data_IF_551867440888
#
_entry.id   IF_551867440888
#
_cell.length_a   1.000
_cell.length_b   1.000
_cell.length_c   1.000
_cell.angle_alpha   90.00
_cell.angle_beta   90.00
_cell.angle_gamma   90.00
#
_symmetry.space_group_name_H-M   'P 1'
#
loop_
_entity.id
_entity.type
_entity.pdbx_description
1 polymer ?
#
# COMPACT_ATOMS: atom_id res chain seq x y z
N UNK A 1 -6.22 20.41 -12.14
CA UNK A 1 -6.88 21.25 -11.36
C UNK A 1 -6.25 20.82 -9.50
N UNK A 2 -6.27 21.71 -8.71
CA UNK A 2 -5.46 21.17 -7.45
C UNK A 2 -6.44 19.83 -6.60
N UNK A 3 -5.47 19.31 -6.72
CA UNK A 3 -5.98 18.40 -5.62
C UNK A 3 -6.18 18.36 -4.03
N UNK A 4 -7.33 17.53 -3.81
CA UNK A 4 -7.97 17.96 -2.66
C UNK A 4 -8.04 17.25 -1.70
N UNK A 5 -7.43 17.72 -0.33
CA UNK A 5 -7.37 16.45 0.45
C UNK A 5 -7.78 16.85 1.97
N UNK A 6 -8.45 16.19 2.57
CA UNK A 6 -9.42 16.04 3.57
C UNK A 6 -8.73 15.29 5.11
N UNK A 7 -7.89 16.60 6.20
CA UNK A 7 -7.11 16.19 6.91
C UNK A 7 -8.30 15.71 8.39
N UNK A 8 -8.36 15.26 9.29
CA UNK A 8 -9.12 14.68 10.36
C UNK A 8 -8.45 14.54 11.53
N UNK A 9 -8.26 15.16 12.37
CA UNK A 9 -7.97 15.29 13.66
C UNK A 9 -8.05 15.65 14.85
N UNK A 10 -8.39 15.60 15.57
CA UNK A 10 -8.92 16.07 16.79
C UNK A 10 -8.23 17.56 17.14
N UNK A 11 -6.55 17.33 16.98
CA UNK A 11 -5.54 18.00 17.77
C UNK A 11 -5.49 19.06 16.61
N UNK A 12 -5.87 21.20 16.96
CA UNK A 12 -6.07 21.72 16.08
C UNK A 12 -4.08 22.23 15.25
N UNK A 13 -3.15 21.78 16.34
CA UNK A 13 -2.12 21.86 16.23
C UNK A 13 -1.28 20.97 15.02
N UNK A 14 -1.83 19.60 15.20
CA UNK A 14 -1.73 18.87 14.42
C UNK A 14 -2.35 19.12 13.00
N UNK A 15 -3.44 19.57 12.34
CA UNK A 15 -3.96 19.90 11.69
C UNK A 15 -3.64 20.97 10.81
N UNK A 16 -3.19 22.30 11.62
CA UNK A 16 -2.31 23.48 11.38
C UNK A 16 -1.19 23.20 10.97
N UNK A 17 -0.49 21.89 11.69
CA UNK A 17 1.04 21.85 10.98
C UNK A 17 1.09 20.92 9.28
N UNK A 18 0.36 19.84 9.31
CA UNK A 18 -0.02 19.34 8.11
C UNK A 18 -0.58 20.23 6.95
N UNK A 19 -1.32 20.74 7.11
CA UNK A 19 -2.18 22.06 6.88
C UNK A 19 -1.11 22.96 5.62
N UNK A 20 -0.21 23.00 6.57
CA UNK A 20 1.28 23.99 6.09
C UNK A 20 1.91 23.90 5.24
N UNK A 21 2.16 22.93 5.45
CA UNK A 21 3.03 21.50 5.04
C UNK A 21 2.44 21.16 3.20
N UNK A 22 1.25 20.96 3.64
CA UNK A 22 0.30 20.22 2.01
C UNK A 22 0.32 21.54 1.14
N UNK A 23 -0.25 22.74 1.89
CA UNK A 23 -0.48 23.85 1.22
C UNK A 23 0.37 24.51 0.41
N UNK A 24 1.37 24.37 1.05
CA UNK A 24 2.79 24.59 0.41
C UNK A 24 3.28 23.80 -1.18
N UNK A 25 2.82 22.84 -0.93
CA UNK A 25 2.81 21.92 -2.23
C UNK A 25 1.72 22.49 -2.77
N UNK A 26 0.96 22.81 -3.12
CA UNK A 26 -0.43 23.44 -3.64
C UNK A 26 -1.34 22.38 -3.66
N UNK A 27 -1.55 21.49 -2.71
CA UNK A 27 -2.97 20.67 -2.53
C UNK A 27 -3.71 21.94 -1.93
N UNK A 28 -5.22 21.85 -2.24
CA UNK A 28 -6.61 22.29 -1.34
C UNK A 28 -6.69 21.29 -0.42
N UNK A 29 -6.22 21.91 0.93
CA UNK A 29 -6.42 21.28 2.08
C UNK A 29 -7.75 21.88 3.21
N UNK A 30 -8.47 20.90 3.35
CA UNK A 30 -9.34 21.22 4.02
C UNK A 30 -9.46 20.67 5.86
N UNK A 31 -9.92 20.60 6.11
CA UNK A 31 -9.93 19.97 7.83
C UNK A 31 -11.17 19.78 8.23
N UNK A 32 -11.21 18.46 9.62
CA UNK A 32 -12.34 18.28 10.24
C UNK A 32 -11.54 18.06 11.67
N UNK A 33 -12.14 18.42 12.46
CA UNK A 33 -11.89 18.63 14.20
C UNK A 33 -12.74 17.05 14.49
N UNK A 34 -13.42 16.65 13.88
CA UNK A 34 -13.90 15.13 14.57
C UNK A 34 -14.17 14.12 13.39
N UNK A 35 -14.31 12.95 13.69
CA UNK A 35 -14.92 11.96 12.52
C UNK A 35 -16.31 12.49 12.30
N UNK A 36 -17.22 12.68 13.35
CA UNK A 36 -18.56 12.94 12.53
C UNK A 36 -18.64 14.14 11.59
N UNK A 37 -17.63 15.47 12.03
CA UNK A 37 -17.62 16.36 10.84
C UNK A 37 -16.68 15.83 9.59
N UNK A 38 -15.54 14.73 9.80
CA UNK A 38 -14.66 14.70 8.41
C UNK A 38 -15.83 13.39 7.75
N UNK A 39 -16.91 12.62 8.68
CA UNK A 39 -17.58 12.27 7.63
C UNK A 39 -18.55 13.17 6.62
N UNK A 40 -19.76 13.97 7.41
CA UNK A 40 -20.22 14.65 6.70
C UNK A 40 -19.69 15.14 5.33
N UNK A 41 -18.21 15.69 5.91
CA UNK A 41 -17.15 16.08 4.30
C UNK A 41 -16.94 15.63 3.10
N UNK A 42 -16.89 14.31 3.91
CA UNK A 42 -16.59 12.84 2.64
C UNK A 42 -17.72 12.96 2.25
N UNK A 43 -18.87 13.03 2.60
CA UNK A 43 -20.00 12.82 1.95
C UNK A 43 -20.53 14.03 0.84
N UNK A 44 -20.48 15.16 1.39
CA UNK A 44 -21.07 16.49 0.77
C UNK A 44 -19.69 16.55 -0.37
N UNK A 45 -18.58 16.07 -0.62
CA UNK A 45 -17.45 17.00 -2.06
C UNK A 45 -16.57 15.44 -2.07
N UNK A 46 -16.01 14.99 -3.30
CA UNK A 46 -15.02 14.93 -3.33
C UNK A 46 -13.55 15.06 -2.75
N UNK A 47 -12.79 14.17 -2.50
CA UNK A 47 -11.54 14.20 -1.82
C UNK A 47 -10.77 13.29 -2.44
N UNK A 48 -9.25 13.82 -3.01
CA UNK A 48 -8.23 12.34 -3.80
C UNK A 48 -7.75 11.83 -2.72
N UNK A 49 -7.39 12.71 -1.49
CA UNK A 49 -7.24 11.77 -0.42
C UNK A 49 -8.18 12.38 1.35
N UNK A 50 -7.95 11.59 1.65
CA UNK A 50 -7.93 11.75 3.32
C UNK A 50 -7.32 11.08 4.38
N UNK A 51 -6.59 11.93 5.44
CA UNK A 51 -5.78 11.62 6.50
C UNK A 51 -6.40 11.89 7.82
N UNK A 52 -6.60 10.51 8.17
CA UNK A 52 -7.14 10.34 9.35
C UNK A 52 -6.46 9.74 10.55
N UNK A 53 -6.86 10.82 11.74
CA UNK A 53 -6.00 10.63 13.20
C UNK A 53 -6.64 9.35 13.36
N UNK A 54 -6.00 8.50 13.99
CA UNK A 54 -6.46 7.20 14.64
C UNK A 54 -7.43 6.91 15.82
N UNK A 55 -6.81 7.91 16.48
CA UNK A 55 -7.47 8.51 18.13
C UNK A 55 -8.21 9.38 18.09
N UNK A 56 -9.78 9.53 18.25
CA UNK A 56 -10.69 10.79 18.20
C UNK A 56 -11.76 10.09 19.36
N UNK A 57 -12.41 11.62 20.20
CA UNK A 57 -12.77 11.34 20.94
C UNK A 57 -14.45 10.58 19.90
N UNK A 58 -15.25 10.35 20.84
CA UNK A 58 -16.55 9.68 20.39
C UNK A 58 -16.76 8.48 19.18
N UNK A 59 -15.92 8.89 18.19
CA UNK A 59 -15.60 8.09 17.04
C UNK A 59 -14.01 7.87 16.37
N UNK A 60 -13.84 6.91 16.88
CA UNK A 60 -12.12 7.03 16.09
C UNK A 60 -12.36 6.89 14.49
N UNK A 61 -10.93 6.53 14.44
CA UNK A 61 -10.71 6.77 12.89
C UNK A 61 -11.02 5.24 12.01
N UNK A 62 -10.56 4.49 12.90
CA UNK A 62 -11.26 3.31 12.21
C UNK A 62 -12.99 2.98 11.94
N UNK A 63 -13.21 3.37 12.99
CA UNK A 63 -14.99 3.42 12.83
C UNK A 63 -15.38 4.80 11.68
N UNK A 64 -14.98 5.83 11.76
CA UNK A 64 -15.08 6.58 10.35
C UNK A 64 -14.47 6.07 9.14
N UNK A 65 -13.54 5.07 8.58
CA UNK A 65 -13.19 4.38 8.08
C UNK A 65 -14.25 3.41 7.19
N UNK A 66 -15.01 2.62 8.64
CA UNK A 66 -15.74 1.54 8.38
C UNK A 66 -16.99 2.38 8.10
N UNK A 67 -17.51 3.31 8.41
CA UNK A 67 -18.24 4.21 7.97
C UNK A 67 -18.11 4.78 6.54
N UNK A 68 -17.57 4.93 6.17
CA UNK A 68 -16.96 5.45 4.76
C UNK A 68 -17.08 4.79 4.04
N UNK A 69 -16.64 3.12 4.15
CA UNK A 69 -16.71 1.97 3.03
C UNK A 69 -18.10 1.58 3.30
N UNK A 70 -18.90 1.48 4.10
CA UNK A 70 -20.49 1.16 4.57
C UNK A 70 -21.16 1.87 3.59
N UNK A 71 -20.97 3.45 3.33
CA UNK A 71 -21.79 3.81 2.23
C UNK A 71 -20.95 4.11 1.16
N UNK A 72 -20.22 3.19 0.39
CA UNK A 72 -19.55 3.22 -0.56
C UNK A 72 -18.60 3.99 -0.94
N UNK A 73 -17.73 4.80 0.01
CA UNK A 73 -16.73 5.99 -0.28
C UNK A 73 -15.58 5.50 -0.85
N UNK A 74 -14.91 5.66 -1.77
CA UNK A 74 -13.92 4.95 -2.42
C UNK A 74 -12.55 5.96 -2.23
N UNK A 75 -12.48 7.02 -1.35
CA UNK A 75 -11.85 7.98 -1.31
C UNK A 75 -10.64 7.56 -0.44
N UNK A 76 -9.57 7.82 -1.11
CA UNK A 76 -7.86 7.08 -0.96
C UNK A 76 -7.78 7.64 0.70
N UNK A 77 -7.59 6.62 1.74
CA UNK A 77 -7.40 6.84 2.54
C UNK A 77 -6.14 6.52 3.68
N UNK A 78 -5.47 7.42 4.21
CA UNK A 78 -4.02 7.17 5.35
C UNK A 78 -4.59 7.57 6.34
N UNK A 79 -4.02 6.19 7.46
CA UNK A 79 -4.02 6.66 9.24
C UNK A 79 -3.14 6.80 9.35
N UNK A 80 -2.99 7.79 10.83
CA UNK A 80 -1.84 8.60 11.24
C UNK A 80 -2.35 8.39 13.02
N UNK A 81 -1.38 7.62 13.33
CA UNK A 81 -2.02 7.57 14.75
C UNK A 81 -0.35 7.40 16.10
N UNK A 82 -0.44 7.77 17.04
CA UNK A 82 0.12 8.34 17.74
C UNK A 82 1.63 7.32 18.39
N UNK A 83 1.27 5.94 18.34
CA UNK A 83 2.09 4.73 18.96
C UNK A 83 1.65 3.42 18.94
N UNK A 84 2.35 2.57 18.27
CA UNK A 84 2.63 0.83 18.63
C UNK A 84 1.47 -0.22 18.92
N UNK A 85 0.16 0.50 17.46
CA UNK A 85 -1.02 -0.27 17.77
C UNK A 85 -1.07 -1.33 16.83
N UNK A 86 -0.35 -1.90 16.13
CA UNK A 86 -0.39 -3.42 15.60
C UNK A 86 -1.51 -3.79 14.94
N UNK A 87 -2.48 -4.36 16.34
CA UNK A 87 -3.94 -4.81 15.88
C UNK A 87 -4.89 -3.42 15.17
N UNK A 88 -4.40 -2.71 15.38
CA UNK A 88 -5.37 -1.15 14.37
C UNK A 88 -4.95 -1.33 13.38
N UNK A 89 -4.11 -0.96 13.00
CA UNK A 89 -2.75 -1.20 11.87
C UNK A 89 -3.56 -1.75 10.85
N UNK A 90 -3.56 -3.57 11.39
CA UNK A 90 -4.37 -4.52 10.66
C UNK A 90 -5.77 -4.47 10.53
N UNK A 91 -6.25 -3.67 11.18
CA UNK A 91 -7.78 -3.62 11.42
C UNK A 91 -8.03 -2.20 9.98
N UNK A 92 -7.06 -1.45 9.84
CA UNK A 92 -7.12 -0.18 8.91
C UNK A 92 -6.78 -0.61 7.58
N UNK A 93 -5.95 -1.71 7.29
CA UNK A 93 -5.95 -2.47 6.18
C UNK A 93 -6.88 -3.28 5.62
N UNK A 94 -7.46 -4.37 6.40
CA UNK A 94 -8.63 -4.94 6.22
C UNK A 94 -10.08 -3.73 5.55
N UNK A 95 -10.00 -2.74 6.38
CA UNK A 95 -11.13 -1.58 5.99
C UNK A 95 -10.47 -0.89 4.46
N UNK A 96 -9.26 -0.79 3.83
CA UNK A 96 -8.83 -0.56 2.32
C UNK A 96 -8.41 0.72 3.20
N UNK A 97 -7.52 1.16 3.99
CA UNK A 97 -6.35 2.04 4.23
C UNK A 97 -5.70 1.60 3.02
N UNK A 98 -5.02 2.62 2.60
CA UNK A 98 -3.89 2.58 1.68
C UNK A 98 -2.45 2.59 2.45
N UNK A 99 -2.77 3.02 3.44
CA UNK A 99 -1.07 3.32 4.26
C UNK A 99 -1.38 3.50 6.04
N UNK A 100 -0.40 3.35 6.76
CA UNK A 100 -0.54 3.61 8.04
C UNK A 100 0.71 4.52 8.58
N UNK A 101 0.82 5.30 9.12
CA UNK A 101 1.94 6.59 9.33
C UNK A 101 1.96 6.63 11.06
N UNK A 102 2.64 6.64 11.56
CA UNK A 102 3.09 6.64 12.69
C UNK A 102 3.70 8.06 12.94
N UNK A 103 3.05 8.87 14.14
CA UNK A 103 3.34 10.34 14.74
C UNK A 103 4.71 10.48 15.58
N UNK A 104 5.51 10.75 15.69
CA UNK A 104 5.73 12.47 15.16
C UNK A 104 6.12 11.84 13.50
N UNK A 105 5.08 12.50 12.60
CA UNK A 105 5.64 12.87 11.50
C UNK A 105 6.58 13.98 10.84
N UNK A 106 7.59 13.64 10.14
CA UNK A 106 8.47 14.83 9.85
C UNK A 106 7.76 15.65 8.63
N UNK A 107 7.42 17.02 8.17
CA UNK A 107 7.47 17.61 6.54
C UNK A 107 7.69 16.46 5.31
N UNK A 108 8.79 16.40 5.34
CA UNK A 108 8.96 15.53 4.12
C UNK A 108 8.31 13.80 4.32
N UNK A 109 8.37 13.29 5.48
CA UNK A 109 7.35 12.26 5.45
C UNK A 109 5.95 12.01 5.01
N UNK A 110 5.33 13.14 5.21
CA UNK A 110 4.21 13.26 5.23
C UNK A 110 3.78 14.01 3.42
N UNK A 111 4.69 14.81 2.90
CA UNK A 111 4.67 15.45 1.63
C UNK A 111 5.11 13.90 0.78
N UNK A 112 5.87 12.73 1.04
CA UNK A 112 6.44 11.70 0.16
C UNK A 112 5.06 10.90 0.33
N UNK A 113 4.36 10.91 1.37
CA UNK A 113 3.45 9.81 1.03
C UNK A 113 2.33 10.35 0.72
N UNK A 114 1.80 11.78 0.83
CA UNK A 114 0.59 12.23 0.13
C UNK A 114 1.02 12.85 -1.44
N UNK A 115 2.03 12.66 -1.79
CA UNK A 115 2.68 12.82 -3.23
C UNK A 115 2.86 11.55 -3.93
N UNK A 116 2.94 10.45 -3.05
CA UNK A 116 2.53 9.18 -4.27
C UNK A 116 1.67 8.82 -4.15
N UNK A 117 0.48 8.97 -3.04
CA UNK A 117 -0.86 8.37 -3.09
C UNK A 117 -1.79 9.44 -4.19
N UNK A 118 -1.40 10.19 -4.01
CA UNK A 118 -2.16 11.70 -4.83
C UNK A 118 -1.92 11.57 -6.80
N UNK A 119 -0.52 11.32 -6.84
CA UNK A 119 0.19 10.58 -8.15
C UNK A 119 -0.14 9.66 -8.89
N UNK A 120 -0.46 8.60 -8.08
CA UNK A 120 -0.81 6.71 -8.21
C UNK A 120 -2.23 7.32 -8.47
N UNK A 121 -3.36 8.18 -8.14
CA UNK A 121 -4.50 8.12 -8.22
C UNK A 121 -4.73 8.32 -9.56
N UNK A 122 -3.78 9.73 -10.16
CA UNK A 122 -3.85 10.10 -11.39
C UNK A 122 -3.46 9.13 -12.38
N UNK A 123 -2.71 8.04 -12.28
CA UNK A 123 -2.19 7.10 -13.04
C UNK A 123 -2.88 6.03 -13.28
N UNK A 124 -4.91 5.71 -12.66
CA UNK A 124 -5.82 5.30 -13.31
C UNK A 124 -6.65 6.46 -14.03
N UNK A 125 -6.62 6.61 -14.89
CA UNK A 125 -7.43 7.14 -16.22
C UNK A 125 -7.76 5.06 -16.00
N UNK A 126 -9.42 5.35 -16.22
CA UNK A 126 -9.89 4.13 -16.76
C UNK A 126 -9.84 3.85 -18.12
N UNK A 127 -9.37 2.39 -18.27
CA UNK A 127 -9.00 1.67 -19.41
C UNK A 127 -8.20 1.94 -20.59
N UNK A 128 -6.63 2.83 -20.36
CA UNK A 128 -5.82 2.45 -21.25
C UNK A 128 -4.68 1.88 -20.42
N UNK A 129 -4.43 1.42 -19.01
CA UNK A 129 -3.42 0.97 -18.25
C UNK A 129 -3.68 -0.38 -17.97
N UNK A 130 -4.99 -0.81 -18.14
CA UNK A 130 -5.34 -2.46 -17.97
C UNK A 130 -4.35 -2.91 -19.09
N UNK A 131 -3.79 -2.67 -20.09
CA UNK A 131 -3.15 -3.30 -20.75
C UNK A 131 -1.55 -3.14 -20.84
N UNK A 132 -0.90 -2.38 -19.69
CA UNK A 132 0.03 -2.05 -19.65
C UNK A 132 0.63 -3.03 -18.56
N UNK A 133 1.97 -3.95 -18.96
CA UNK A 133 2.77 -4.37 -17.67
C UNK A 133 2.93 -4.28 -16.95
N UNK A 134 3.52 -2.67 -16.92
CA UNK A 134 3.96 -1.94 -15.48
C UNK A 134 2.95 -2.05 -14.32
N UNK A 135 1.37 -1.70 -15.14
CA UNK A 135 0.51 -1.66 -14.22
C UNK A 135 -0.35 -2.36 -13.28
N UNK A 136 -0.19 -3.62 -14.29
CA UNK A 136 0.03 -5.16 -13.25
C UNK A 136 0.82 -5.71 -12.20
N UNK A 137 2.54 -4.95 -13.22
CA UNK A 137 3.25 -5.55 -11.59
C UNK A 137 3.27 -4.57 -10.53
N UNK A 138 2.49 -3.25 -10.83
CA UNK A 138 2.83 -2.53 -9.45
C UNK A 138 1.35 -2.87 -8.93
N UNK A 139 0.11 -3.40 -9.45
CA UNK A 139 -0.72 -3.61 -8.96
C UNK A 139 -0.98 -5.03 -7.98
N UNK A 140 -0.09 -5.86 -8.40
CA UNK A 140 0.10 -7.43 -7.79
C UNK A 140 1.37 -6.65 -6.86
N UNK A 141 2.21 -6.16 -6.88
CA UNK A 141 3.32 -5.58 -5.51
C UNK A 141 2.74 -5.01 -4.44
N UNK A 142 1.91 -3.85 -4.81
CA UNK A 142 0.79 -3.49 -3.74
C UNK A 142 -0.35 -4.36 -2.80
N UNK A 143 -1.44 -5.44 -3.94
CA UNK A 143 -1.79 -6.62 -3.19
C UNK A 143 -0.52 -7.61 -2.63
N UNK A 144 0.54 -7.81 -2.63
CA UNK A 144 1.45 -8.34 -1.80
C UNK A 144 1.82 -7.48 -0.48
N UNK A 145 1.81 -6.56 -0.49
CA UNK A 145 1.96 -5.82 0.74
C UNK A 145 0.66 -5.46 1.29
N UNK A 146 -0.32 -5.90 0.68
CA UNK A 146 -1.96 -6.06 1.18
C UNK A 146 -2.16 -7.10 2.14
N UNK A 147 -0.93 -8.24 1.47
CA UNK A 147 -1.56 -9.56 1.88
C UNK A 147 -3.02 -10.68 1.36
N UNK A 148 -3.16 -9.33 0.19
CA UNK A 148 -4.06 -9.72 -0.82
C UNK A 148 -3.77 -11.07 -2.23
N UNK A 149 -3.71 -11.88 -1.21
CA UNK A 149 -2.50 -13.15 -2.41
C UNK A 149 -3.44 -13.49 -3.59
N UNK A 150 -4.69 -12.77 -3.63
CA UNK A 150 -5.78 -13.57 -4.91
C UNK A 150 -5.83 -12.68 -5.77
N UNK A 151 -5.49 -10.85 -5.31
CA UNK A 151 -5.62 -9.78 -6.24
C UNK A 151 -4.18 -9.77 -6.91
N UNK A 152 -3.17 -10.62 -5.79
CA UNK A 152 -1.70 -10.43 -6.69
C UNK A 152 -1.49 -11.67 -7.63
N UNK A 153 -2.36 -12.59 -7.06
CA UNK A 153 -2.40 -13.71 -8.69
C UNK A 153 -2.63 -13.59 -9.48
N UNK A 154 -4.07 -12.57 -9.38
CA UNK A 154 -4.29 -11.68 -11.01
C UNK A 154 -3.84 -10.67 -11.74
N UNK A 155 -3.18 -10.33 -10.78
CA UNK A 155 -2.03 -8.86 -11.65
C UNK A 155 -0.81 -9.45 -12.05
N UNK A 156 -0.83 -10.47 -11.78
CA UNK A 156 0.48 -11.56 -12.00
C UNK A 156 0.58 -12.13 -12.99
N UNK A 157 -0.89 -13.03 -13.03
CA UNK A 157 -1.08 -13.28 -14.15
C UNK A 157 -1.48 -12.55 -15.98
N UNK A 158 -2.28 -11.59 -15.56
CA UNK A 158 -2.25 -10.61 -16.65
C UNK A 158 -0.70 -9.80 -16.99
N UNK A 159 0.24 -9.64 -15.90
CA UNK A 159 1.29 -9.21 -16.04
C UNK A 159 2.09 -10.22 -16.69
N UNK A 160 2.38 -11.03 -16.92
CA UNK A 160 2.75 -12.22 -17.50
C UNK A 160 2.02 -12.62 -18.72
N UNK A 161 0.91 -12.09 -18.99
CA UNK A 161 0.11 -12.70 -20.24
C UNK A 161 0.70 -11.43 -20.77
N UNK A 162 1.24 -10.28 -20.39
CA UNK A 162 1.86 -9.38 -21.90
C UNK A 162 3.31 -9.43 -21.93
N UNK A 163 3.98 -9.75 -20.48
CA UNK A 163 5.46 -9.94 -21.10
C UNK A 163 5.64 -11.46 -20.31
N UNK A 164 5.92 -12.50 -20.98
CA UNK A 164 6.22 -13.60 -20.36
C UNK A 164 7.63 -13.96 -20.29
N UNK A 165 8.58 -12.91 -20.53
CA UNK A 165 9.98 -13.04 -20.76
C UNK A 165 10.44 -11.89 -19.19
N UNK A 166 9.59 -11.47 -18.27
CA UNK A 166 9.76 -11.03 -17.18
C UNK A 166 10.70 -11.73 -15.86
N UNK A 167 11.58 -11.48 -15.93
CA UNK A 167 12.27 -11.97 -14.57
C UNK A 167 11.58 -11.43 -13.34
N UNK A 168 11.01 -10.40 -13.07
CA UNK A 168 10.53 -9.10 -12.35
C UNK A 168 9.29 -10.35 -12.09
N UNK A 169 8.31 -10.33 -12.82
CA UNK A 169 6.63 -10.91 -12.79
C UNK A 169 6.76 -12.44 -12.21
N UNK A 170 7.79 -13.43 -12.95
CA UNK A 170 8.00 -14.82 -12.42
C UNK A 170 8.84 -14.46 -10.79
N UNK A 171 9.84 -13.71 -10.57
CA UNK A 171 9.52 -13.78 -8.78
C UNK A 171 8.65 -12.83 -7.98
N UNK A 172 7.80 -11.98 -8.18
CA UNK A 172 6.99 -11.81 -7.66
C UNK A 172 5.74 -13.27 -7.61
N UNK A 173 5.42 -13.72 -8.48
CA UNK A 173 4.52 -15.04 -8.62
C UNK A 173 5.01 -15.97 -7.65
N UNK A 174 6.47 -16.15 -7.56
CA UNK A 174 7.12 -16.98 -6.54
C UNK A 174 6.72 -16.35 -5.24
N UNK A 175 7.11 -15.39 -4.73
CA UNK A 175 7.06 -14.53 -3.97
C UNK A 175 5.04 -14.96 -3.21
N UNK A 176 4.29 -14.85 -3.58
CA UNK A 176 2.95 -15.12 -3.92
C UNK A 176 2.95 -16.67 -3.29
N UNK A 177 3.59 -17.23 -3.90
CA UNK A 177 3.28 -18.58 -3.95
C UNK A 177 4.09 -19.64 -2.74
N UNK A 178 5.09 -18.56 -2.45
CA UNK A 178 5.90 -18.88 -1.17
C UNK A 178 5.11 -18.46 0.35
N UNK A 179 4.66 -16.99 0.37
CA UNK A 179 3.32 -16.34 1.22
C UNK A 179 1.61 -16.72 1.23
N UNK A 180 1.53 -18.42 -0.04
CA UNK A 180 0.59 -18.68 0.09
C UNK A 180 0.38 -20.18 0.68
N UNK A 181 2.39 -20.74 1.12
CA UNK A 181 2.25 -21.49 1.81
C UNK A 181 3.01 -22.59 0.75
N UNK A 182 2.45 -22.41 -0.81
CA UNK A 182 3.07 -23.04 -1.91
C UNK A 182 4.47 -23.10 -2.61
N UNK A 183 5.62 -24.03 -1.69
CA UNK A 183 7.07 -24.07 -2.21
C UNK A 183 7.47 -24.28 -3.12
N UNK A 184 6.65 -25.59 -3.68
CA UNK A 184 6.76 -26.46 -4.66
C UNK A 184 7.18 -25.17 -6.05
N UNK A 185 5.67 -24.63 -5.69
CA UNK A 185 5.60 -23.61 -7.26
C UNK A 185 6.16 -21.87 -7.14
N UNK A 186 6.57 -22.16 -5.97
CA UNK A 186 7.56 -20.50 -5.61
C UNK A 186 8.90 -21.15 -6.24
N UNK A 187 9.81 -22.63 -5.32
CA UNK A 187 10.54 -22.55 -6.33
C UNK A 187 10.66 -22.99 -7.96
N UNK A 188 9.55 -23.52 -8.14
CA UNK A 188 9.56 -23.38 -10.04
C UNK A 188 9.54 -21.36 -10.63
N UNK A 189 8.56 -20.79 -9.77
CA UNK A 189 8.80 -19.38 -10.60
C UNK A 189 10.19 -18.83 -10.32
N UNK A 190 11.25 -19.30 -9.36
CA UNK A 190 12.18 -18.35 -9.06
C UNK A 190 13.21 -19.03 -10.07
N UNK A 191 13.08 -20.00 -10.03
CA UNK A 191 13.70 -20.86 -11.50
C UNK A 191 13.30 -20.34 -12.84
N UNK A 192 12.45 -20.18 -13.36
CA UNK A 192 12.10 -19.40 -14.17
C UNK A 192 12.61 -17.96 -14.46
N UNK A 193 12.29 -17.33 -13.41
CA UNK A 193 12.92 -15.78 -13.30
C UNK A 193 14.32 -15.90 -13.43
N UNK A 194 15.36 -16.47 -12.73
CA UNK A 194 16.61 -17.20 -12.82
C UNK A 194 17.04 -17.46 -14.39
N UNK A 195 16.35 -18.44 -15.22
CA UNK A 195 16.34 -18.88 -16.49
C UNK A 195 16.54 -17.59 -17.39
N UNK A 196 15.35 -16.50 -17.56
CA UNK A 196 15.37 -15.18 -17.75
C UNK A 196 16.50 -14.49 -17.71
N UNK A 197 16.83 -14.49 -16.28
CA UNK A 197 17.85 -13.54 -16.15
C UNK A 197 18.23 -14.09 -14.93
N UNK A 198 19.43 -14.48 -15.29
CA UNK A 198 20.89 -15.30 -13.69
C UNK A 198 20.94 -14.47 -13.01
N UNK A 199 21.44 -13.13 -13.28
CA UNK A 199 21.55 -12.48 -12.31
C UNK A 199 20.69 -11.60 -11.86
N UNK A 200 19.75 -11.58 -11.76
CA UNK A 200 18.28 -11.09 -11.26
C UNK A 200 18.44 -11.63 -9.60
N UNK A 201 19.17 -10.40 -9.16
CA UNK A 201 19.40 -10.59 -7.61
C UNK A 201 18.37 -11.22 -6.60
N UNK A 202 16.89 -9.92 -6.76
CA UNK A 202 15.85 -10.99 -5.99
C UNK A 202 15.53 -12.17 -5.86
N UNK A 203 15.46 -12.68 -7.40
CA UNK A 203 15.02 -14.42 -7.41
C UNK A 203 16.38 -15.62 -6.98
N UNK A 204 17.38 -15.02 -6.50
CA UNK A 204 18.94 -15.00 -6.42
C UNK A 204 18.58 -15.67 -4.92
N UNK A 205 17.94 -14.02 -4.18
CA UNK A 205 17.76 -14.33 -2.97
C UNK A 205 16.76 -15.17 -2.35
N UNK A 206 15.64 -15.04 -3.16
CA UNK A 206 14.24 -15.89 -2.64
C UNK A 206 14.40 -17.30 -2.86
N UNK A 207 15.36 -17.78 -4.12
CA UNK A 207 15.79 -19.30 -4.67
C UNK A 207 16.77 -19.71 -3.16
N UNK A 208 17.16 -19.33 -3.01
CA UNK A 208 18.52 -19.31 -2.02
C UNK A 208 17.48 -19.28 -0.45
N UNK A 209 16.53 -18.34 -0.25
CA UNK A 209 15.84 -18.79 1.31
C UNK A 209 15.12 -19.91 1.03
N UNK A 210 14.34 -20.02 0.05
CA UNK A 210 12.95 -21.32 0.14
C UNK A 210 14.47 -22.49 0.35
N UNK A 211 15.21 -22.77 -0.29
CA UNK A 211 16.24 -24.17 -0.31
C UNK A 211 16.39 -23.90 1.24
N UNK A 212 17.51 -23.03 2.08
CA UNK A 212 17.06 -22.71 3.36
C UNK A 212 16.19 -23.19 4.37
N UNK A 213 14.96 -23.30 4.11
CA UNK A 213 14.07 -23.23 4.40
C UNK A 213 13.61 -24.94 4.34
N UNK A 214 13.81 -25.24 3.28
CA UNK A 214 13.74 -26.78 3.08
C UNK A 214 14.58 -27.71 3.76
N UNK A 215 15.81 -27.21 4.16
CA UNK A 215 17.14 -28.04 4.55
C UNK A 215 16.70 -27.99 5.76
N UNK A 216 16.48 -26.81 6.41
CA UNK A 216 16.94 -26.35 7.87
C UNK A 216 15.51 -25.83 8.60
N UNK A 217 14.29 -25.77 7.93
CA UNK A 217 12.80 -25.63 8.55
C UNK A 217 12.99 -23.97 8.91
N UNK A 218 13.77 -23.19 8.44
CA UNK A 218 14.00 -21.84 9.10
C UNK A 218 14.66 -21.24 8.13
N UNK A 219 14.47 -20.01 7.24
CA UNK A 219 15.46 -18.61 7.13
C UNK A 219 15.28 -17.55 7.60
N UNK A 220 16.53 -16.90 8.21
CA UNK A 220 16.85 -15.39 8.53
C UNK A 220 16.21 -14.34 7.26
N UNK A 221 16.14 -14.32 5.91
CA UNK A 221 16.37 -14.09 4.82
C UNK A 221 15.03 -13.30 4.65
N UNK A 222 15.02 -11.75 4.49
CA UNK A 222 13.96 -11.32 4.04
C UNK A 222 13.24 -11.78 2.46
N UNK A 223 12.10 -11.70 2.27
CA UNK A 223 11.55 -11.84 1.01
C UNK A 223 12.03 -10.29 0.21
N UNK A 224 12.67 -10.75 -1.28
CA UNK A 224 13.19 -9.79 -2.42
C UNK A 224 12.11 -9.67 -3.86
N UNK A 225 11.51 -8.70 -3.59
CA UNK A 225 10.17 -7.98 -4.39
C UNK A 225 11.01 -7.55 -5.59
N UNK A 226 12.47 -7.32 -5.89
CA UNK A 226 12.95 -6.49 -7.02
C UNK A 226 12.70 -4.57 -6.41
N UNK A 227 13.16 -3.61 -7.32
CA UNK A 227 13.76 -2.30 -6.81
C UNK A 227 12.12 -1.91 -5.84
N UNK A 228 13.26 -2.00 -4.67
CA UNK A 228 11.76 -1.28 -3.66
C UNK A 228 11.97 -2.15 -2.51
N UNK A 229 12.76 -1.88 -1.22
CA UNK A 229 12.87 -2.46 0.21
C UNK A 229 11.41 -2.99 0.61
N UNK A 230 10.83 -3.81 0.91
CA UNK A 230 10.18 -4.17 2.03
C UNK A 230 10.44 -4.13 3.56
N UNK A 231 10.49 -3.13 4.09
CA UNK A 231 11.14 -3.02 5.48
C UNK A 231 11.02 -4.34 6.18
N UNK A 232 11.62 -5.03 6.95
CA UNK A 232 11.76 -6.03 7.94
C UNK A 232 10.24 -6.14 8.60
N UNK A 233 9.92 -7.15 8.59
CA UNK A 233 8.91 -7.50 9.53
C UNK A 233 10.35 -8.42 10.82
N UNK A 234 9.85 -8.06 12.17
CA UNK A 234 10.66 -7.86 13.16
C UNK A 234 9.22 -8.46 14.17
#
# INVERSE_FOLDING_TARGET
MSKRILIVDDEPNVRLSYRAVLEAERYAVEEANSAATGLEKLVASHFDLAILDMRMPEMDGLDLLAKMRERGLSTPTVMITAYGDLPHAVKAVKLGAIDFLQKPLTPEQLRHVVEEIVTRHEAEPDDVDSKNYAYHLRSAKRAINHRDFEAAKRSLKNALHLDDRSAEGFNLAGVVAELSGDFKIATRYYEQALRINKDFAPAQQNAKRISELSQRGASKQPFALGVGKLGNPD
#
